data_IF_691435541446
#
_entry.id   IF_691435541446
#
_cell.length_a   1.000
_cell.length_b   1.000
_cell.length_c   1.000
_cell.angle_alpha   90.00
_cell.angle_beta   90.00
_cell.angle_gamma   90.00
#
_symmetry.space_group_name_H-M   'P 1'
#
loop_
_entity.id
_entity.type
_entity.pdbx_description
1 polymer ?
#
# COMPACT_ATOMS: atom_id res chain seq x y z
N UNK A 1 20.72 -38.62 -1.48
CA UNK A 1 20.50 -37.40 -0.90
C UNK A 1 19.21 -38.37 -0.85
N UNK A 2 18.13 -37.57 0.21
CA UNK A 2 16.80 -38.64 -0.04
C UNK A 2 15.67 -36.92 -0.84
N UNK A 3 15.14 -38.07 -2.04
CA UNK A 3 14.10 -37.41 -2.60
C UNK A 3 12.82 -36.84 -1.97
N UNK A 4 12.60 -35.77 -1.61
CA UNK A 4 11.41 -35.06 -0.96
C UNK A 4 10.60 -34.64 -1.90
N UNK A 5 9.53 -34.45 -2.37
CA UNK A 5 8.33 -34.35 -2.51
C UNK A 5 7.64 -32.60 -1.84
N UNK A 6 7.32 -31.70 -3.22
CA UNK A 6 7.20 -30.53 -2.55
C UNK A 6 6.40 -30.45 -1.13
N UNK A 7 5.11 -31.39 -1.30
CA UNK A 7 4.24 -31.63 -0.20
C UNK A 7 5.24 -31.53 1.47
N UNK A 8 6.31 -32.25 1.32
CA UNK A 8 6.76 -32.73 2.51
C UNK A 8 7.61 -31.53 3.23
N UNK A 9 8.49 -30.99 1.86
CA UNK A 9 9.60 -29.89 1.85
C UNK A 9 8.60 -28.61 2.43
N UNK A 10 7.50 -28.44 1.86
CA UNK A 10 6.83 -27.18 2.27
C UNK A 10 6.20 -27.55 3.82
N UNK A 11 5.71 -28.74 4.46
CA UNK A 11 5.37 -29.22 5.79
C UNK A 11 6.29 -29.14 6.56
N UNK A 12 7.53 -28.59 6.31
CA UNK A 12 9.33 -28.81 7.16
C UNK A 12 9.00 -27.23 6.96
N UNK A 13 8.99 -26.39 5.83
CA UNK A 13 9.47 -25.35 5.97
C UNK A 13 8.69 -24.17 7.19
N UNK A 14 6.98 -25.08 7.09
CA UNK A 14 5.89 -24.39 7.81
C UNK A 14 6.26 -24.38 9.82
N UNK A 15 6.49 -25.58 9.62
CA UNK A 15 7.38 -25.90 11.35
C UNK A 15 8.38 -25.26 11.56
N UNK A 16 8.95 -25.24 10.86
CA UNK A 16 10.36 -24.29 11.06
C UNK A 16 9.84 -22.88 10.87
N UNK A 17 9.08 -22.41 11.02
CA UNK A 17 8.94 -20.68 10.91
C UNK A 17 8.00 -20.72 11.79
N UNK A 18 7.08 -21.49 12.12
CA UNK A 18 6.39 -21.90 13.65
C UNK A 18 6.86 -21.80 14.70
N UNK A 19 8.44 -22.30 14.47
CA UNK A 19 9.77 -22.54 16.01
C UNK A 19 10.14 -21.27 16.13
N UNK A 20 10.16 -20.52 15.05
CA UNK A 20 10.75 -19.55 15.22
C UNK A 20 9.83 -17.88 15.07
N UNK A 21 8.80 -18.35 15.07
CA UNK A 21 7.77 -17.09 16.05
C UNK A 21 6.98 -16.58 14.46
N UNK A 22 7.06 -16.84 13.20
CA UNK A 22 7.01 -17.06 12.29
C UNK A 22 5.71 -17.57 11.64
N UNK A 23 4.77 -16.89 10.27
CA UNK A 23 3.73 -17.37 10.22
C UNK A 23 3.97 -18.22 9.25
N UNK A 24 3.30 -19.85 9.58
CA UNK A 24 3.01 -20.91 8.75
C UNK A 24 3.04 -20.13 7.18
N UNK A 25 2.18 -20.13 6.60
CA UNK A 25 1.40 -19.90 5.68
C UNK A 25 2.78 -19.37 4.57
N UNK A 26 3.49 -18.53 5.42
CA UNK A 26 4.65 -17.88 4.40
C UNK A 26 5.41 -19.15 3.71
N UNK A 27 5.21 -20.21 4.22
CA UNK A 27 6.14 -21.22 3.73
C UNK A 27 4.90 -21.65 2.36
N UNK A 28 4.10 -22.01 2.37
CA UNK A 28 3.31 -21.91 1.11
C UNK A 28 3.88 -21.06 -0.22
N UNK A 29 3.05 -19.40 0.51
CA UNK A 29 3.34 -18.46 -0.52
C UNK A 29 4.02 -18.30 -1.03
N UNK A 30 5.68 -18.77 -0.22
CA UNK A 30 7.23 -18.61 -0.78
C UNK A 30 7.30 -19.56 -1.86
N UNK A 31 6.65 -20.67 -1.66
CA UNK A 31 6.87 -21.95 -2.56
C UNK A 31 6.32 -21.83 -3.80
N UNK A 32 4.94 -21.18 -3.87
CA UNK A 32 3.82 -21.21 -5.22
C UNK A 32 4.94 -19.80 -5.83
N UNK A 33 5.68 -18.80 -4.91
CA UNK A 33 5.99 -17.67 -5.80
C UNK A 33 7.72 -18.30 -6.45
N UNK A 34 8.10 -18.76 -5.84
CA UNK A 34 9.85 -19.16 -6.59
C UNK A 34 9.68 -20.73 -7.47
N UNK A 35 8.39 -21.39 -7.25
CA UNK A 35 8.25 -22.18 -8.14
C UNK A 35 7.34 -21.88 -9.47
N UNK A 36 7.10 -20.50 -9.57
CA UNK A 36 6.08 -20.14 -10.81
C UNK A 36 5.00 -21.32 -10.45
N UNK A 37 4.43 -21.46 -9.81
CA UNK A 37 2.87 -22.19 -9.16
C UNK A 37 1.75 -21.39 -9.29
N UNK A 38 0.77 -21.88 -9.69
CA UNK A 38 -1.09 -21.46 -9.50
C UNK A 38 -1.04 -22.55 -8.52
N UNK A 39 -2.60 -22.04 -7.69
CA UNK A 39 -2.91 -22.82 -6.45
C UNK A 39 -3.18 -24.47 -7.07
N UNK A 40 -3.64 -24.65 -8.69
CA UNK A 40 -4.10 -25.86 -8.98
C UNK A 40 -2.78 -26.12 -9.70
N UNK A 41 -1.51 -25.54 -9.63
CA UNK A 41 -0.01 -26.15 -10.37
C UNK A 41 0.17 -26.91 -8.75
N UNK A 42 0.10 -26.29 -7.61
CA UNK A 42 0.40 -26.75 -6.23
C UNK A 42 -0.55 -27.96 -5.91
N UNK A 43 -2.22 -27.93 -6.49
CA UNK A 43 -3.25 -29.20 -5.97
C UNK A 43 -2.53 -30.24 -6.94
N UNK A 44 -2.02 -30.25 -8.43
CA UNK A 44 -1.18 -31.22 -9.13
C UNK A 44 -0.57 -31.96 -8.60
N UNK A 45 1.11 -30.90 -8.51
CA UNK A 45 2.04 -31.46 -8.21
C UNK A 45 2.66 -31.42 -7.17
N UNK A 46 2.06 -31.08 -5.88
CA UNK A 46 2.48 -31.38 -4.31
C UNK A 46 3.00 -32.51 -3.84
N UNK A 47 2.76 -33.56 -4.82
CA UNK A 47 3.37 -34.83 -4.22
C UNK A 47 4.66 -35.20 -5.46
N UNK A 48 4.50 -34.44 -6.50
CA UNK A 48 6.02 -34.38 -7.11
C UNK A 48 7.09 -34.43 -6.45
N UNK A 49 8.10 -34.98 -7.07
CA UNK A 49 9.56 -34.72 -6.09
C UNK A 49 9.97 -33.90 -6.27
N UNK A 50 10.76 -32.80 -5.51
CA UNK A 50 11.15 -31.14 -5.82
C UNK A 50 12.47 -31.51 -6.04
N UNK A 51 13.11 -30.18 -7.58
CA UNK A 51 13.87 -30.39 -8.21
C UNK A 51 14.90 -29.72 -6.81
N UNK A 52 16.04 -30.53 -6.86
CA UNK A 52 17.22 -30.24 -5.77
C UNK A 52 17.59 -28.52 -5.38
N UNK A 53 17.99 -27.73 -6.88
CA UNK A 53 18.04 -26.58 -7.07
C UNK A 53 16.88 -25.39 -6.65
N UNK A 54 15.87 -26.19 -6.46
CA UNK A 54 14.58 -25.13 -6.15
C UNK A 54 14.31 -25.56 -4.54
N UNK A 55 14.92 -27.11 -4.37
CA UNK A 55 14.71 -27.15 -2.41
C UNK A 55 15.65 -26.26 -1.97
N UNK A 56 16.81 -26.21 -2.29
CA UNK A 56 17.98 -25.55 -2.31
C UNK A 56 17.37 -23.81 -1.68
N UNK A 57 17.34 -23.56 -2.95
CA UNK A 57 16.58 -22.05 -2.95
C UNK A 57 16.01 -21.29 -1.86
N UNK A 58 14.54 -22.53 -1.41
CA UNK A 58 13.56 -22.26 -1.24
C UNK A 58 14.00 -22.53 0.40
N UNK A 59 15.03 -23.64 0.47
CA UNK A 59 15.36 -23.57 2.24
C UNK A 59 15.88 -22.53 2.80
N UNK A 60 16.74 -22.10 1.83
CA UNK A 60 17.55 -20.46 2.09
C UNK A 60 16.92 -19.51 2.39
N UNK A 61 15.65 -19.70 1.70
CA UNK A 61 14.91 -18.21 1.44
C UNK A 61 13.99 -18.33 2.69
N UNK A 62 13.30 -19.59 3.29
CA UNK A 62 13.11 -19.73 4.75
C UNK A 62 13.66 -19.47 5.68
N UNK A 63 15.37 -20.30 6.12
CA UNK A 63 16.05 -19.85 6.44
C UNK A 63 16.40 -17.98 6.85
N UNK A 64 16.58 -17.52 5.96
CA UNK A 64 16.64 -16.08 6.05
C UNK A 64 15.12 -15.32 6.46
N UNK A 65 14.25 -15.68 6.35
CA UNK A 65 12.85 -15.17 6.99
C UNK A 65 12.85 -15.46 8.57
N UNK A 66 13.23 -16.66 8.71
CA UNK A 66 13.38 -17.46 10.00
C UNK A 66 14.29 -16.89 10.89
N UNK A 67 15.48 -16.58 10.62
CA UNK A 67 16.57 -16.46 11.26
C UNK A 67 16.77 -14.80 11.09
N UNK A 68 16.83 -14.44 10.54
CA UNK A 68 16.82 -12.90 9.92
C UNK A 68 15.55 -12.13 9.74
N UNK A 69 14.07 -12.40 9.67
CA UNK A 69 13.27 -11.89 9.94
C UNK A 69 13.44 -10.31 8.54
N UNK A 70 13.85 -11.32 7.62
CA UNK A 70 14.05 -10.64 6.37
C UNK A 70 12.14 -11.04 5.43
N UNK A 71 11.71 -9.75 5.02
CA UNK A 71 10.48 -9.98 4.29
C UNK A 71 10.35 -11.03 3.39
N UNK A 72 9.51 -11.74 3.30
CA UNK A 72 9.59 -12.78 2.11
C UNK A 72 9.21 -12.08 0.64
N UNK A 73 8.49 -11.15 0.29
CA UNK A 73 7.89 -10.30 -0.87
C UNK A 73 9.33 -10.10 -0.57
N UNK A 74 10.18 -9.06 -0.41
CA UNK A 74 11.77 -8.51 -0.77
C UNK A 74 12.35 -9.99 -1.45
N UNK A 75 12.07 -11.07 -1.22
CA UNK A 75 12.97 -12.31 -1.79
C UNK A 75 12.63 -12.71 -3.07
N UNK A 76 11.40 -12.52 -3.42
CA UNK A 76 10.68 -12.78 -4.39
C UNK A 76 10.39 -11.91 -5.60
N UNK A 77 10.58 -10.56 -4.53
CA UNK A 77 10.35 -9.36 -5.35
C UNK A 77 9.00 -8.89 -5.87
N UNK A 78 8.19 -9.52 -5.28
CA UNK A 78 6.70 -9.44 -5.63
C UNK A 78 5.50 -9.48 -4.35
N UNK A 79 4.88 -8.82 -4.38
CA UNK A 79 3.65 -8.91 -3.52
C UNK A 79 2.09 -8.42 -4.02
N UNK A 80 1.08 -9.43 -3.35
CA UNK A 80 -0.12 -9.37 -3.73
C UNK A 80 -0.94 -8.16 -3.40
N UNK A 81 -1.76 -7.38 -3.85
CA UNK A 81 -2.83 -6.34 -3.57
C UNK A 81 -4.16 -6.22 -4.09
N UNK A 82 -5.40 -6.62 -4.38
CA UNK A 82 -6.01 -5.74 -4.85
C UNK A 82 -6.49 -7.33 -6.33
N UNK A 83 -5.86 -8.41 -5.84
CA UNK A 83 -6.00 -9.65 -6.86
C UNK A 83 -5.11 -9.85 -7.84
N UNK A 84 -4.02 -9.20 -7.90
CA UNK A 84 -2.79 -8.75 -9.32
C UNK A 84 -1.71 -8.93 -7.42
N UNK A 85 -0.64 -9.33 -8.27
CA UNK A 85 0.58 -8.88 -8.09
C UNK A 85 1.67 -7.45 -8.63
N UNK A 86 2.03 -7.15 -7.71
CA UNK A 86 3.10 -5.96 -7.92
C UNK A 86 4.24 -6.19 -7.38
N UNK A 87 5.43 -5.22 -8.48
CA UNK A 87 6.85 -5.83 -8.07
C UNK A 87 7.10 -4.74 -6.67
N UNK A 88 8.07 -5.20 -5.79
CA UNK A 88 8.52 -5.01 -4.67
C UNK A 88 9.57 -4.58 -4.53
N UNK A 89 10.67 -4.21 -3.56
CA UNK A 89 11.82 -3.96 -3.50
C UNK A 89 12.06 -3.11 -1.73
N UNK A 90 12.88 -3.05 -1.62
CA UNK A 90 13.73 -2.38 0.15
C UNK A 90 13.66 -1.31 -0.14
N UNK A 91 13.49 -0.39 -1.14
CA UNK A 91 13.25 0.94 -1.49
C UNK A 91 11.60 1.61 -1.26
N UNK A 92 10.78 0.41 -0.75
CA UNK A 92 9.13 0.92 -0.97
C UNK A 92 8.72 0.19 0.22
N UNK A 93 7.67 0.24 0.81
CA UNK A 93 6.72 -0.15 2.06
C UNK A 93 5.87 -1.46 0.55
N UNK A 94 5.91 -2.58 1.41
CA UNK A 94 5.57 -3.99 1.30
C UNK A 94 3.73 -3.35 1.24
N UNK A 95 2.78 -3.47 0.49
CA UNK A 95 1.67 -3.26 0.35
C UNK A 95 0.54 -3.84 1.87
N UNK A 96 -0.10 -3.47 1.68
CA UNK A 96 -0.97 -3.74 3.51
C UNK A 96 -2.61 -4.11 2.96
N UNK A 97 -2.73 -4.57 3.40
CA UNK A 97 -4.14 -5.65 3.23
C UNK A 97 -5.28 -4.26 3.48
N UNK A 98 -4.90 -3.69 4.34
CA UNK A 98 -5.58 -2.52 4.85
C UNK A 98 -5.70 -1.18 3.82
N UNK A 99 -4.97 -1.20 3.07
CA UNK A 99 -5.15 -0.27 2.21
C UNK A 99 -6.07 -0.56 0.75
N UNK A 100 -6.52 -1.83 0.79
CA UNK A 100 -7.54 -2.62 -0.41
C UNK A 100 -8.85 -2.12 0.60
N UNK A 101 -8.79 -1.62 1.32
CA UNK A 101 -10.28 -0.85 2.16
C UNK A 101 -10.49 0.40 1.80
N UNK A 102 -8.74 1.12 1.56
CA UNK A 102 -9.23 2.90 0.92
C UNK A 102 -9.72 2.81 -0.71
N UNK A 103 -8.81 1.27 -1.13
CA UNK A 103 -9.20 1.29 -2.86
C UNK A 103 -10.86 1.00 -2.93
N UNK A 104 -11.43 0.26 -1.97
CA UNK A 104 -12.76 0.11 -2.56
C UNK A 104 -13.62 1.21 -2.10
N UNK A 105 -13.47 1.72 -1.14
CA UNK A 105 -13.97 3.02 -0.38
C UNK A 105 -14.04 3.90 -1.54
N UNK A 106 -13.11 4.29 -2.58
CA UNK A 106 -12.52 5.18 -3.64
C UNK A 106 -13.15 4.74 -4.62
N UNK A 107 -13.71 2.86 -4.99
CA UNK A 107 -14.09 2.57 -5.90
C UNK A 107 -15.55 2.60 -5.92
N UNK A 108 -16.09 2.64 -4.52
CA UNK A 108 -17.92 2.73 -4.12
C UNK A 108 -18.33 4.18 -4.43
N UNK A 109 -17.13 5.01 -4.32
CA UNK A 109 -17.76 6.77 -4.66
C UNK A 109 -17.77 6.76 -5.98
N UNK A 110 -16.99 6.29 -6.60
CA UNK A 110 -16.84 6.60 -8.02
C UNK A 110 -18.20 5.70 -8.56
N UNK A 111 -18.05 4.50 -8.59
CA UNK A 111 -19.67 3.78 -9.23
C UNK A 111 -20.35 4.30 -8.60
N UNK A 112 -21.18 5.06 -7.25
CA UNK A 112 -22.17 5.46 -6.59
C UNK A 112 -22.19 7.21 -7.60
N UNK A 113 -21.22 7.48 -8.43
CA UNK A 113 -21.50 8.79 -9.34
C UNK A 113 -21.15 9.66 -8.19
N UNK A 114 -20.38 9.61 -7.01
CA UNK A 114 -19.90 10.77 -5.91
C UNK A 114 -18.58 11.24 -6.78
N UNK A 115 -18.10 10.66 -7.78
CA UNK A 115 -16.50 10.94 -8.25
C UNK A 115 -16.83 10.79 -9.72
N UNK A 116 -16.38 11.42 -10.57
CA UNK A 116 -16.80 11.58 -12.18
C UNK A 116 -15.47 10.15 -12.51
N UNK A 117 -15.78 9.47 -13.42
CA UNK A 117 -15.12 8.31 -13.88
C UNK A 117 -14.25 8.67 -14.55
N UNK A 118 -14.04 10.07 -15.40
CA UNK A 118 -12.98 10.67 -15.70
C UNK A 118 -12.12 11.57 -14.87
N UNK A 119 -12.62 11.93 -13.74
CA UNK A 119 -12.08 12.70 -12.29
C UNK A 119 -10.35 12.95 -12.68
N UNK A 120 -9.83 13.81 -12.61
CA UNK A 120 -8.54 13.67 -11.93
C UNK A 120 -8.41 13.89 -10.61
N UNK A 121 -7.46 12.43 -10.92
CA UNK A 121 -6.51 11.77 -9.12
C UNK A 121 -5.62 12.32 -9.34
N UNK A 122 -5.09 12.47 -8.26
CA UNK A 122 -3.53 12.84 -7.21
C UNK A 122 -3.50 11.83 -6.42
N UNK A 123 -2.69 10.63 -6.53
CA UNK A 123 -1.76 9.63 -5.56
C UNK A 123 -0.58 10.41 -5.03
N UNK A 124 -0.68 10.50 -3.43
CA UNK A 124 0.43 11.05 -2.85
C UNK A 124 1.59 10.25 -1.95
N UNK A 125 2.62 10.25 -1.84
CA UNK A 125 3.35 9.13 -1.51
C UNK A 125 3.35 7.85 -2.46
N UNK A 126 3.06 7.64 -3.75
CA UNK A 126 2.55 6.29 -4.51
C UNK A 126 3.31 4.97 -4.00
N UNK A 127 4.39 5.21 -3.62
CA UNK A 127 5.26 4.15 -3.18
C UNK A 127 5.39 3.17 -4.55
N UNK A 128 4.80 2.24 -4.20
CA UNK A 128 4.50 0.92 -5.47
C UNK A 128 3.74 1.24 -6.94
N UNK A 129 3.00 2.40 -6.35
CA UNK A 129 2.14 2.62 -7.09
C UNK A 129 0.38 1.70 -6.96
N UNK A 130 0.57 0.96 -6.13
CA UNK A 130 -0.71 -0.11 -6.30
C UNK A 130 -2.12 1.22 -6.06
N UNK A 131 -2.13 2.24 -5.54
CA UNK A 131 -3.34 2.93 -5.26
C UNK A 131 -3.56 3.46 -6.93
N UNK A 132 -2.76 3.87 -7.57
CA UNK A 132 -2.79 4.93 -8.60
C UNK A 132 -3.32 4.21 -9.64
N UNK A 133 -2.54 2.32 -9.57
CA UNK A 133 -2.31 1.34 -10.77
C UNK A 133 -3.76 0.68 -10.27
N UNK A 134 -4.11 0.48 -9.43
CA UNK A 134 -5.10 -0.15 -9.16
C UNK A 134 -6.57 0.58 -9.55
N UNK A 135 -6.83 1.83 -9.52
CA UNK A 135 -7.60 2.33 -10.00
C UNK A 135 -7.95 2.77 -11.21
N UNK A 136 -7.19 3.20 -11.98
CA UNK A 136 -6.79 3.50 -12.99
C UNK A 136 -6.93 1.80 -14.17
N UNK A 137 -6.61 0.90 -13.47
CA UNK A 137 -7.40 -0.50 -14.05
C UNK A 137 -8.78 -0.85 -13.80
N UNK A 138 -8.94 -0.31 -12.96
CA UNK A 138 -10.30 -0.58 -12.35
C UNK A 138 -11.73 0.57 -13.23
N UNK A 139 -11.30 1.73 -13.70
CA UNK A 139 -11.46 2.91 -14.06
C UNK A 139 -10.40 3.34 -15.21
N UNK A 140 -10.58 3.06 -16.21
CA UNK A 140 -9.75 2.92 -17.29
C UNK A 140 -9.76 4.92 -17.41
N UNK A 141 -11.05 5.59 -18.15
CA UNK A 141 -10.86 6.95 -18.24
C UNK A 141 -10.49 8.16 -16.91
N UNK A 142 -9.77 7.71 -15.75
CA UNK A 142 -9.20 8.27 -14.68
C UNK A 142 -8.18 9.22 -15.04
N UNK A 143 -7.64 10.52 -14.98
CA UNK A 143 -6.60 11.13 -15.29
C UNK A 143 -5.53 10.62 -14.14
N UNK A 144 -4.83 9.76 -13.99
CA UNK A 144 -4.16 10.12 -12.33
C UNK A 144 -2.74 10.48 -12.76
N UNK A 145 -2.79 11.41 -11.47
CA UNK A 145 -1.13 11.89 -11.15
C UNK A 145 -0.59 10.61 -10.26
N UNK A 146 0.31 10.53 -10.03
CA UNK A 146 0.92 10.08 -8.75
C UNK A 146 2.28 10.83 -8.06
N UNK A 147 2.29 11.20 -7.70
CA UNK A 147 4.18 11.84 -6.45
C UNK A 147 4.47 10.97 -5.57
N UNK A 148 5.68 10.59 -5.45
CA UNK A 148 6.76 10.77 -4.65
C UNK A 148 7.98 10.95 -4.54
N UNK A 149 8.28 11.51 -2.81
CA UNK A 149 10.01 12.11 -2.93
C UNK A 149 11.06 11.05 -3.03
N UNK A 150 10.33 9.89 -3.34
CA UNK A 150 11.91 8.70 -3.48
C UNK A 150 11.70 8.73 -4.99
N UNK A 151 12.52 8.76 -5.42
CA UNK A 151 12.89 8.32 -7.03
C UNK A 151 12.92 6.71 -7.45
N UNK A 152 13.38 5.89 -6.47
CA UNK A 152 13.56 4.65 -6.49
C UNK A 152 12.24 4.23 -6.62
N UNK A 153 11.29 5.21 -5.38
CA UNK A 153 9.94 4.08 -5.37
C UNK A 153 8.94 4.90 -6.94
N UNK A 154 9.20 5.74 -7.58
CA UNK A 154 8.63 6.27 -8.42
C UNK A 154 8.62 4.97 -10.02
N UNK A 155 10.64 5.01 -9.53
CA UNK A 155 10.63 3.50 -10.63
C UNK A 155 10.15 1.91 -10.45
N UNK A 156 9.71 1.60 -9.21
CA UNK A 156 9.19 0.39 -9.10
C UNK A 156 7.69 0.76 -9.44
N UNK A 157 7.37 2.29 -9.09
CA UNK A 157 5.69 2.81 -9.51
C UNK A 157 5.47 2.62 -11.11
N UNK A 158 6.26 2.77 -11.81
CA UNK A 158 6.20 2.88 -13.33
C UNK A 158 6.62 1.43 -13.84
N UNK A 159 7.19 0.59 -13.48
CA UNK A 159 7.43 -0.70 -13.60
C UNK A 159 5.59 -0.92 -13.93
N UNK A 160 5.66 -1.20 -12.54
CA UNK A 160 4.04 -1.92 -12.45
C UNK A 160 2.96 -0.92 -13.06
N UNK A 161 2.90 -0.03 -13.41
CA UNK A 161 2.39 0.83 -14.35
C UNK A 161 2.54 0.14 -15.48
N UNK A 162 3.81 -0.01 -16.23
CA UNK A 162 3.74 -0.67 -17.34
C UNK A 162 3.28 -1.85 -17.65
N UNK A 163 3.79 -3.14 -16.68
CA UNK A 163 3.48 -4.26 -16.88
C UNK A 163 1.79 -4.51 -16.67
N UNK A 164 1.14 -3.45 -16.18
CA UNK A 164 -0.34 -3.37 -15.75
C UNK A 164 -0.89 -2.36 -17.35
N UNK A 165 0.19 -1.87 -18.44
CA UNK A 165 -0.88 -1.06 -19.01
C UNK A 165 -1.45 0.27 -18.53
N UNK A 166 -1.10 0.78 -17.50
CA UNK A 166 -1.76 1.80 -16.55
C UNK A 166 -1.34 2.83 -17.13
N UNK A 167 -1.82 3.72 -17.84
CA UNK A 167 -1.18 5.16 -17.98
C UNK A 167 -1.29 6.25 -17.05
N UNK A 168 -0.34 6.84 -15.92
CA UNK A 168 -0.03 7.51 -14.94
C UNK A 168 1.05 7.89 -15.39
N UNK A 169 0.56 9.49 -14.94
CA UNK A 169 1.69 10.96 -15.09
C UNK A 169 2.26 10.26 -13.63
N UNK A 170 3.78 10.29 -13.31
CA UNK A 170 4.40 10.24 -12.52
C UNK A 170 5.29 11.55 -12.22
N UNK A 171 5.30 12.00 -11.23
CA UNK A 171 6.14 13.29 -10.92
C UNK A 171 6.71 12.87 -9.41
N UNK A 172 8.36 13.95 -9.38
CA UNK A 172 9.22 13.25 -8.36
C UNK A 172 8.81 14.48 -7.32
N UNK A 173 8.84 14.30 -6.63
CA UNK A 173 8.92 15.90 -5.31
C UNK A 173 7.80 15.26 -4.28
N UNK A 174 8.17 16.72 -3.20
CA UNK A 174 7.73 16.20 -1.99
C UNK A 174 6.27 16.76 -1.75
N UNK A 175 5.05 16.26 -1.52
CA UNK A 175 3.83 16.41 -1.36
C UNK A 175 3.15 16.86 -2.60
N UNK A 176 2.93 18.05 -2.89
CA UNK A 176 1.82 19.11 -3.69
C UNK A 176 3.55 19.47 -4.52
N UNK A 177 4.25 19.79 -4.24
CA UNK A 177 5.70 20.38 -5.42
C UNK A 177 5.23 20.06 -6.57
N UNK A 178 5.39 18.72 -6.99
CA UNK A 178 5.41 18.54 -8.77
C UNK A 178 4.42 19.59 -9.16
N UNK A 179 2.77 19.18 -8.53
CA UNK A 179 1.47 19.44 -8.86
C UNK A 179 1.37 21.00 -8.81
N UNK A 180 1.91 21.86 -8.44
CA UNK A 180 1.96 23.38 -8.28
C UNK A 180 0.91 23.98 -9.55
N UNK A 181 -0.25 24.45 -9.17
CA UNK A 181 -1.11 25.35 -9.95
C UNK A 181 -2.15 24.27 -10.71
N UNK A 182 -2.30 23.11 -10.25
CA UNK A 182 -3.52 21.78 -10.56
C UNK A 182 -4.21 21.67 -10.07
N UNK A 183 -5.62 21.50 -9.71
CA UNK A 183 -6.93 21.04 -9.18
C UNK A 183 -6.89 19.43 -9.86
N UNK A 184 -7.46 19.37 -8.22
CA UNK A 184 -7.90 17.36 -8.45
C UNK A 184 -9.80 16.94 -8.12
N UNK A 185 -9.77 16.29 -8.35
CA UNK A 185 -11.34 16.25 -8.33
C UNK A 185 -11.17 14.94 -6.51
N UNK A 186 -9.83 14.13 -6.60
CA UNK A 186 -9.79 13.27 -5.95
C UNK A 186 -8.46 13.63 -5.66
N UNK A 187 -7.65 13.42 -4.66
CA UNK A 187 -6.93 13.43 -3.42
C UNK A 187 -6.52 12.16 -3.06
N UNK A 188 -5.77 11.76 -3.13
CA UNK A 188 -5.49 9.60 -2.35
C UNK A 188 -4.56 10.10 -1.58
N UNK A 189 -3.70 9.40 -0.36
CA UNK A 189 -2.52 9.48 0.23
C UNK A 189 -2.77 8.00 0.95
N UNK A 190 -1.85 7.13 1.17
CA UNK A 190 -1.48 6.97 2.12
C UNK A 190 -0.19 6.99 2.81
N UNK A 191 0.19 8.05 3.77
CA UNK A 191 1.20 8.38 3.83
C UNK A 191 1.72 7.69 5.24
N UNK A 192 3.08 7.96 5.49
CA UNK A 192 3.58 7.88 6.98
C UNK A 192 2.94 8.74 8.02
N UNK A 193 2.70 6.95 9.38
CA UNK A 193 1.37 7.63 10.10
C UNK A 193 2.19 7.25 11.49
N UNK A 194 3.35 6.68 11.27
CA UNK A 194 4.17 6.12 12.49
C UNK A 194 4.85 7.19 13.10
N UNK A 195 5.00 6.73 14.66
CA UNK A 195 5.86 7.91 15.26
C UNK A 195 6.92 7.26 15.95
N UNK A 196 8.13 8.03 15.11
CA UNK A 196 9.19 8.06 15.71
C UNK A 196 9.68 6.91 17.06
N UNK A 197 8.89 7.31 18.12
CA UNK A 197 8.67 6.53 19.12
C UNK A 197 7.36 5.06 19.54
N UNK A 198 7.25 4.94 18.55
CA UNK A 198 6.10 4.23 18.07
C UNK A 198 6.80 2.31 17.98
N UNK A 199 8.08 2.05 17.64
CA UNK A 199 8.69 1.43 16.96
C UNK A 199 8.65 0.06 17.85
N UNK A 200 7.64 -0.20 19.12
CA UNK A 200 8.09 -1.23 19.82
C UNK A 200 6.25 -2.44 19.37
N UNK A 201 5.76 -1.51 19.07
CA UNK A 201 4.43 -2.14 18.41
C UNK A 201 4.17 -2.83 16.79
N UNK A 202 5.69 -2.72 16.11
CA UNK A 202 5.61 -3.07 14.83
C UNK A 202 6.26 -4.42 14.70
N UNK A 203 6.30 -4.64 13.78
CA UNK A 203 6.97 -6.42 13.33
C UNK A 203 8.38 -5.63 13.09
N UNK A 204 9.27 -6.79 13.76
CA UNK A 204 10.63 -6.75 13.44
C UNK A 204 11.47 -6.86 12.05
N UNK A 205 10.46 -7.30 11.22
CA UNK A 205 10.27 -7.06 9.88
C UNK A 205 10.73 -5.81 9.02
N UNK A 206 9.54 -5.25 9.60
CA UNK A 206 9.17 -3.67 9.28
C UNK A 206 10.70 -2.88 9.78
N UNK A 207 10.74 -2.84 10.99
CA UNK A 207 11.53 -2.04 11.57
C UNK A 207 12.78 -2.35 10.73
N UNK A 208 13.16 -3.60 10.19
CA UNK A 208 14.65 -3.76 10.17
C UNK A 208 15.13 -3.65 8.15
N UNK A 209 14.03 -3.64 7.51
CA UNK A 209 13.99 -3.40 6.11
C UNK A 209 13.21 -2.55 5.24
N UNK A 210 12.09 -2.57 6.01
CA UNK A 210 11.35 -1.21 5.49
C UNK A 210 12.01 0.20 5.64
N UNK A 211 11.79 1.33 4.66
CA UNK A 211 12.53 2.22 4.61
C UNK A 211 11.86 3.37 5.43
N UNK A 212 12.46 3.52 6.43
CA UNK A 212 12.09 5.20 7.63
C UNK A 212 11.31 5.94 6.55
N UNK A 213 11.33 6.23 5.56
CA UNK A 213 11.20 7.34 4.73
C UNK A 213 9.38 7.07 4.42
N UNK A 214 8.99 5.77 4.45
CA UNK A 214 7.86 5.27 4.48
C UNK A 214 7.08 4.84 5.33
N UNK A 215 7.74 4.97 6.49
CA UNK A 215 7.00 4.73 8.22
C UNK A 215 6.83 5.47 8.83
N UNK A 216 8.23 6.61 8.93
CA UNK A 216 7.92 7.29 10.42
C UNK A 216 7.42 8.92 9.35
N UNK A 217 6.37 9.49 10.01
CA UNK A 217 6.29 11.05 10.29
C UNK A 217 6.08 11.93 11.35
N UNK A 218 7.39 11.98 11.63
CA UNK A 218 8.02 12.68 12.58
C UNK A 218 7.25 12.09 13.85
N UNK A 219 7.43 12.70 15.11
CA UNK A 219 7.59 12.28 16.43
C UNK A 219 6.52 11.50 17.11
N UNK A 220 5.49 11.85 16.22
CA UNK A 220 4.18 11.40 16.34
C UNK A 220 2.98 10.82 15.60
N UNK A 221 3.64 10.93 14.91
CA UNK A 221 2.78 9.92 13.47
C UNK A 221 2.28 11.35 12.11
N UNK A 222 2.00 12.33 12.77
CA UNK A 222 1.21 13.37 12.57
C UNK A 222 1.44 14.44 11.17
N UNK A 223 2.98 14.63 11.29
CA UNK A 223 3.35 15.27 10.51
C UNK A 223 3.51 15.36 8.73
N UNK A 224 3.20 14.37 8.61
CA UNK A 224 2.89 14.84 6.95
C UNK A 224 1.14 14.75 7.11
N UNK A 225 0.14 14.65 7.90
CA UNK A 225 -1.29 14.79 7.85
C UNK A 225 -0.95 16.76 7.92
N UNK A 226 -0.68 17.25 8.87
CA UNK A 226 -0.84 18.48 8.84
C UNK A 226 0.05 19.33 8.02
N UNK A 227 0.99 18.87 7.30
CA UNK A 227 1.53 19.53 5.79
C UNK A 227 0.64 19.43 4.98
N UNK A 228 -0.45 18.21 4.75
CA UNK A 228 -1.25 18.08 3.32
C UNK A 228 -2.67 19.00 4.18
N UNK A 229 -2.97 19.69 5.23
CA UNK A 229 -4.06 19.93 5.85
C UNK A 229 -3.87 21.32 5.36
N UNK A 230 -2.50 21.91 5.67
CA UNK A 230 -2.69 23.23 5.22
C UNK A 230 -2.00 23.70 3.99
N UNK A 231 -1.84 22.80 2.97
CA UNK A 231 -1.93 23.05 1.60
C UNK A 231 -2.83 22.59 0.85
N UNK A 232 -3.84 21.41 0.99
CA UNK A 232 -4.52 20.76 -0.08
C UNK A 232 -5.97 21.80 -0.24
N UNK A 233 -6.14 22.79 0.26
CA UNK A 233 -6.95 23.70 0.00
C UNK A 233 -6.82 24.79 -1.66
N UNK A 234 -5.81 24.26 -2.32
CA UNK A 234 -4.78 25.00 -3.02
C UNK A 234 -5.02 24.11 -4.26
N UNK A 235 -5.25 22.60 -3.87
CA UNK A 235 -5.40 21.61 -5.18
C UNK A 235 -6.72 20.73 -4.87
N UNK A 236 -7.41 20.95 -4.12
CA UNK A 236 -8.99 20.07 -4.14
C UNK A 236 -9.84 20.89 -4.80
N UNK A 237 -9.98 20.11 -5.75
CA UNK A 237 -11.03 20.80 -6.58
C UNK A 237 -12.84 21.43 -5.78
N UNK A 238 -13.30 21.64 -5.98
CA UNK A 238 -14.58 21.69 -5.28
C UNK A 238 -16.27 21.81 -6.38
N UNK A 239 -16.62 20.71 -6.65
CA UNK A 239 -16.59 19.77 -5.47
C UNK A 239 -15.24 18.76 -5.67
N UNK A 240 -14.57 18.35 -4.59
CA UNK A 240 -13.57 17.31 -4.40
C UNK A 240 -13.46 16.48 -3.26
N UNK A 241 -12.31 15.23 -3.20
CA UNK A 241 -12.49 14.45 -2.23
C UNK A 241 -10.81 14.22 -1.70
N UNK A 242 -10.46 14.64 -0.54
CA UNK A 242 -9.44 14.13 -0.07
C UNK A 242 -9.69 12.53 0.67
N UNK A 243 -9.14 11.92 0.51
CA UNK A 243 -9.14 10.31 1.01
C UNK A 243 -7.91 9.77 1.44
N UNK A 244 -7.54 9.88 2.59
CA UNK A 244 -6.39 8.99 2.91
C UNK A 244 -6.14 8.13 4.31
N UNK A 245 -5.33 7.13 4.20
CA UNK A 245 -5.27 6.11 5.49
C UNK A 245 -4.40 6.48 6.14
N UNK A 246 -4.99 5.92 8.11
CA UNK A 246 -4.07 6.38 8.90
C UNK A 246 -4.19 5.22 10.16
N UNK A 247 -3.23 5.57 11.02
CA UNK A 247 -2.83 4.56 12.08
C UNK A 247 -4.55 4.63 13.39
N UNK A 248 -4.88 3.73 13.01
CA UNK A 248 -6.06 3.02 13.72
C UNK A 248 -6.41 3.72 15.50
N UNK A 249 -5.18 4.48 15.68
CA UNK A 249 -5.59 5.41 17.40
C UNK A 249 -5.41 7.19 17.05
N UNK A 250 -5.27 7.18 15.54
CA UNK A 250 -5.03 8.83 15.10
C UNK A 250 -6.43 9.74 14.75
N UNK A 251 -7.54 8.73 14.86
CA UNK A 251 -9.04 8.96 14.00
C UNK A 251 -9.22 10.81 15.25
N UNK A 252 -9.33 10.52 16.37
CA UNK A 252 -9.94 11.85 16.88
C UNK A 252 -8.64 13.21 16.90
N UNK A 253 -7.38 12.93 17.25
CA UNK A 253 -6.24 13.83 16.55
C UNK A 253 -6.85 14.55 15.46
N UNK A 254 -6.64 13.78 13.92
CA UNK A 254 -6.83 14.09 13.07
C UNK A 254 -8.15 14.95 12.46
N UNK A 255 -9.22 14.53 13.31
CA UNK A 255 -10.56 15.24 13.27
C UNK A 255 -10.64 16.19 13.83
N UNK A 256 -9.72 16.76 14.82
CA UNK A 256 -9.23 17.74 15.47
C UNK A 256 -8.49 18.88 14.97
N UNK A 257 -7.06 18.34 14.20
CA UNK A 257 -5.95 19.03 13.54
C UNK A 257 -6.77 19.43 11.94
N UNK A 258 -7.74 18.55 11.66
CA UNK A 258 -8.31 19.22 10.67
C UNK A 258 -9.32 20.40 10.74
N UNK A 259 -10.12 20.52 11.85
CA UNK A 259 -10.79 21.94 12.03
C UNK A 259 -9.97 22.79 12.08
N UNK A 260 -8.53 22.71 13.22
CA UNK A 260 -7.86 23.88 13.12
C UNK A 260 -6.93 24.03 11.65
N UNK A 261 -6.66 23.28 10.89
CA UNK A 261 -6.29 23.24 9.31
C UNK A 261 -6.43 24.03 8.87
N UNK A 262 -7.42 23.27 8.41
CA UNK A 262 -8.55 23.23 6.87
C UNK A 262 -9.20 24.95 6.45
N UNK A 263 -8.44 25.49 5.63
CA UNK A 263 -9.07 26.94 5.11
C UNK A 263 -10.20 26.45 4.09
N UNK A 264 -10.80 25.35 4.31
CA UNK A 264 -12.40 25.15 3.76
C UNK A 264 -13.38 24.69 4.10
N UNK A 265 -13.64 26.07 4.57
CA UNK A 265 -14.94 26.32 5.98
C UNK A 265 -16.20 25.33 5.58
N UNK A 266 -16.64 25.15 4.26
CA UNK A 266 -17.58 23.83 4.44
C UNK A 266 -17.12 22.97 3.95
N UNK A 267 -15.80 22.54 4.20
CA UNK A 267 -15.68 20.76 4.30
C UNK A 267 -15.85 19.82 5.19
N UNK A 268 -16.53 18.88 4.91
CA UNK A 268 -16.97 17.85 5.56
C UNK A 268 -15.64 16.67 5.61
N UNK A 269 -15.80 16.73 7.58
CA UNK A 269 -14.48 15.47 7.59
C UNK A 269 -15.28 14.32 8.29
N UNK A 270 -14.76 13.25 8.06
CA UNK A 270 -15.23 11.96 8.57
C UNK A 270 -14.52 11.16 8.35
N UNK A 271 -14.72 10.12 9.67
CA UNK A 271 -13.94 8.88 9.53
C UNK A 271 -14.59 7.39 9.16
N UNK A 272 -14.11 6.84 8.27
CA UNK A 272 -14.20 5.77 8.03
C UNK A 272 -13.43 4.60 8.44
N UNK A 273 -14.47 3.47 9.25
CA UNK A 273 -13.23 1.94 9.37
C UNK A 273 -13.26 0.92 8.60
N UNK A 274 -11.92 0.21 8.56
CA UNK A 274 -11.84 -0.67 7.99
C UNK A 274 -12.59 -1.60 8.19
N UNK A 275 -12.53 -3.07 7.29
CA UNK A 275 -13.03 -4.07 7.26
C UNK A 275 -12.92 -4.90 8.66
N UNK A 276 -11.66 -4.68 9.66
CA UNK A 276 -11.58 -5.20 10.97
C UNK A 276 -12.53 -4.46 12.15
N UNK A 277 -13.18 -3.32 11.82
CA UNK A 277 -13.94 -2.23 12.41
C UNK A 277 -13.22 -1.00 13.31
N UNK A 278 -11.61 -0.83 12.93
CA UNK A 278 -10.88 -0.23 13.38
C UNK A 278 -11.03 1.36 12.53
N UNK A 279 -10.75 2.39 12.94
CA UNK A 279 -10.73 3.71 12.23
C UNK A 279 -9.50 3.82 11.24
N UNK A 280 -9.71 4.12 10.01
CA UNK A 280 -8.76 4.04 9.19
C UNK A 280 -8.81 4.61 8.01
N UNK A 281 -9.75 4.92 7.33
CA UNK A 281 -9.68 6.07 6.34
C UNK A 281 -10.30 7.05 6.48
N UNK A 282 -9.21 8.69 6.45
CA UNK A 282 -10.11 9.90 6.56
C UNK A 282 -10.70 10.69 5.59
N UNK A 283 -11.48 11.07 5.62
CA UNK A 283 -12.45 11.51 4.21
C UNK A 283 -12.61 13.13 4.36
N UNK A 284 -12.26 13.88 3.75
CA UNK A 284 -12.35 15.40 3.70
C UNK A 284 -13.58 15.62 2.43
N UNK A 285 -14.47 16.11 2.39
CA UNK A 285 -15.39 16.22 1.15
C UNK A 285 -15.52 17.87 1.27
N UNK A 286 -14.74 18.54 -0.02
CA UNK A 286 -14.98 19.84 -0.47
C UNK A 286 -16.20 19.74 -0.91
N UNK A 287 -17.35 20.32 -0.37
CA UNK A 287 -19.03 20.25 -1.87
C UNK A 287 -18.46 21.02 -1.96
N UNK A 288 -19.90 20.77 -2.98
CA UNK A 288 -20.33 22.18 -4.17
C UNK A 288 -20.82 23.68 -3.40
N UNK A 289 -20.42 25.03 -3.87
CA UNK A 289 -20.72 26.06 -3.29
C UNK A 289 -22.52 25.90 -3.29
N UNK A 290 -23.37 25.20 -1.77
CA UNK A 290 -24.61 25.83 -1.81
C UNK A 290 -25.34 27.27 -1.62
N UNK A 291 -24.62 28.06 -2.16
CA UNK A 291 -25.06 29.63 -2.10
C UNK A 291 -26.22 29.56 -3.12
N UNK A 292 -27.72 28.80 -1.77
CA UNK A 292 -29.14 29.64 -2.77
C UNK A 292 -29.34 30.72 -2.79
#
# INVERSE_FOLDING_TARGET
MINQTYLEVQVWASSFLEENNHDAEIAYHLLLDLADFSVSDWALKRKDIMPINLKEAYQAAIEKVAKENYPWQYIVGKAWFYGETFKVSPAILIPRQETEDLVSYVADLIKKEHIAQDARVLDIGTGTGIIAVTLKQLFPNLQVTATDISPDALNIARENAADKKAVIDFQLGDLFEPVLGQEFDLIISNPPYIGSDETDVMSKSTVLYEPDLALFAGKNGYQIYWRLFDQIHDYLAKPGYFIGEFGYQQGPSLLAGAKDRLRMTDAEVNIIQDYAGNDRILVIQNPYNTTI
#
